data_IF_250754583888
#
_entry.id   IF_250754583888
#
_cell.length_a   1.000
_cell.length_b   1.000
_cell.length_c   1.000
_cell.angle_alpha   90.00
_cell.angle_beta   90.00
_cell.angle_gamma   90.00
#
_symmetry.space_group_name_H-M   'P 1'
#
loop_
_entity.id
_entity.type
_entity.pdbx_description
1 polymer ?
#
# COMPACT_ATOMS: atom_id res chain seq x y z
N UNK A 1 -10.26 -1.54 31.43
CA UNK A 1 -10.22 -1.68 29.48
C UNK A 1 -9.76 -2.81 28.94
N UNK A 2 -9.92 -3.60 28.17
CA UNK A 2 -9.75 -4.73 26.97
C UNK A 2 -9.05 -4.21 26.37
N UNK A 3 -7.80 -4.96 25.63
CA UNK A 3 -7.32 -4.81 24.40
C UNK A 3 -8.38 -5.88 23.49
N UNK A 4 -8.70 -5.99 22.25
CA UNK A 4 -8.78 -6.69 21.36
C UNK A 4 -7.69 -7.14 20.29
N UNK A 5 -7.76 -8.01 20.37
CA UNK A 5 -6.57 -8.57 19.52
C UNK A 5 -6.60 -8.97 18.18
N UNK A 6 -6.66 -8.59 16.85
CA UNK A 6 -6.63 -9.09 15.60
C UNK A 6 -5.72 -9.92 14.83
N UNK A 7 -6.32 -10.87 14.34
CA UNK A 7 -4.86 -11.97 14.03
C UNK A 7 -4.83 -11.63 12.32
N UNK A 8 -4.14 -12.27 11.72
CA UNK A 8 -3.70 -12.25 10.67
C UNK A 8 -4.94 -13.03 9.92
N UNK A 9 -5.72 -13.71 10.18
CA UNK A 9 -6.31 -14.64 9.40
C UNK A 9 -7.62 -13.59 9.72
N UNK A 10 -7.87 -12.28 10.15
CA UNK A 10 -8.76 -11.62 10.48
C UNK A 10 -8.73 -10.50 9.38
N UNK A 11 -7.76 -10.41 8.97
CA UNK A 11 -7.47 -9.73 7.71
C UNK A 11 -7.99 -9.94 6.33
N UNK A 12 -8.31 -9.25 5.64
CA UNK A 12 -8.82 -9.04 4.08
C UNK A 12 -7.43 -9.54 3.64
N UNK A 13 -7.80 -9.89 2.15
CA UNK A 13 -6.31 -10.49 1.70
C UNK A 13 -7.19 -9.74 -0.01
N UNK A 14 -6.54 -9.30 -0.74
CA UNK A 14 -6.15 -8.64 -2.01
C UNK A 14 -5.03 -9.19 -3.25
N UNK A 15 -4.98 -8.82 -4.03
CA UNK A 15 -4.11 -9.13 -5.47
C UNK A 15 -4.56 -7.95 -6.27
N UNK A 16 -3.43 -7.51 -6.87
CA UNK A 16 -2.93 -6.73 -8.12
C UNK A 16 -2.55 -7.91 -9.20
N UNK A 17 -2.54 -7.27 -10.45
CA UNK A 17 -2.15 -8.32 -11.51
C UNK A 17 -2.11 -9.72 -11.92
N UNK A 18 -3.14 -10.09 -11.60
CA UNK A 18 -3.62 -11.83 -11.31
C UNK A 18 -3.25 -12.57 -10.34
N UNK A 19 -2.23 -11.94 -8.78
CA UNK A 19 -1.82 -12.36 -7.90
C UNK A 19 -0.01 -12.22 -8.02
N UNK A 20 0.61 -11.00 -9.15
CA UNK A 20 1.89 -10.69 -8.82
C UNK A 20 2.61 -9.88 -7.91
N UNK A 21 0.88 -8.75 -7.41
CA UNK A 21 1.51 -8.55 -6.45
C UNK A 21 0.30 -9.02 -4.77
N UNK A 22 0.26 -9.53 -4.04
CA UNK A 22 -0.76 -9.98 -3.01
C UNK A 22 -0.54 -8.89 -2.09
N UNK A 23 -1.85 -8.67 -1.30
CA UNK A 23 -1.87 -8.21 -0.04
C UNK A 23 -2.23 -8.89 0.65
N UNK A 24 -2.49 -8.42 2.46
CA UNK A 24 -3.02 -8.69 3.16
C UNK A 24 -3.18 -7.20 4.16
N UNK A 25 -4.99 -7.09 4.39
CA UNK A 25 -4.91 -5.46 4.84
C UNK A 25 -5.32 -5.85 6.02
N UNK A 26 -5.04 -5.07 7.15
CA UNK A 26 -5.59 -5.27 8.36
C UNK A 26 -6.77 -4.05 7.93
N UNK A 27 -6.90 -3.04 7.63
CA UNK A 27 -7.61 -2.32 7.14
C UNK A 27 -7.91 -1.72 5.58
N UNK A 28 -8.83 -2.72 5.01
CA UNK A 28 -9.53 -2.86 3.79
C UNK A 28 -11.00 -2.31 3.48
N UNK A 29 -10.91 -2.16 2.38
CA UNK A 29 -12.62 -1.48 1.93
C UNK A 29 -13.40 -2.23 2.61
N UNK A 30 -14.52 -1.56 2.69
CA UNK A 30 -15.96 -2.48 3.09
C UNK A 30 -16.15 -3.68 2.24
N UNK A 31 -16.32 -3.89 1.15
CA UNK A 31 -16.07 -4.61 0.47
C UNK A 31 -15.06 -5.89 0.24
N UNK A 32 -14.17 -5.44 1.09
CA UNK A 32 -12.87 -6.50 1.02
C UNK A 32 -13.46 -7.70 2.28
N UNK A 33 -14.27 -7.69 3.01
CA UNK A 33 -14.34 -8.31 3.99
C UNK A 33 -13.73 -8.65 4.89
N UNK A 34 -12.99 -7.48 5.55
CA UNK A 34 -11.89 -7.84 7.09
C UNK A 34 -12.40 -7.49 8.04
N UNK A 35 -12.78 -7.91 8.94
CA UNK A 35 -12.97 -7.71 10.30
C UNK A 35 -12.80 -6.42 10.94
N UNK A 36 -11.40 -5.87 10.67
CA UNK A 36 -11.05 -4.65 11.27
C UNK A 36 -11.49 -3.44 10.58
N UNK A 37 -11.98 -2.67 11.54
CA UNK A 37 -12.88 -1.47 10.64
C UNK A 37 -11.80 -0.12 10.65
N UNK A 38 -12.22 0.81 10.02
CA UNK A 38 -11.48 2.59 10.10
C UNK A 38 -11.26 3.00 11.94
N UNK A 39 -10.04 3.44 11.71
CA UNK A 39 -10.42 3.68 13.56
C UNK A 39 -9.64 5.35 13.29
N UNK A 40 -10.23 5.95 13.65
CA UNK A 40 -9.59 7.81 13.70
C UNK A 40 -9.76 8.19 12.34
N UNK A 41 -8.59 8.72 11.93
CA UNK A 41 -8.33 8.89 10.89
C UNK A 41 -7.56 7.73 9.51
N UNK A 42 -7.39 6.81 10.09
CA UNK A 42 -6.70 5.73 9.30
C UNK A 42 -7.92 4.66 8.97
N UNK A 43 -8.46 5.24 7.67
CA UNK A 43 -9.02 4.59 7.24
C UNK A 43 -8.53 3.20 6.29
N UNK A 44 -7.29 3.07 5.42
CA UNK A 44 -6.71 2.00 4.73
C UNK A 44 -5.19 1.69 5.86
N UNK A 45 -4.82 0.44 5.44
CA UNK A 45 -3.46 -0.09 5.96
C UNK A 45 -3.61 -1.85 5.35
N UNK A 46 -2.50 -1.69 4.29
CA UNK A 46 -2.09 -2.81 3.32
C UNK A 46 -0.75 -3.27 3.94
N UNK A 47 -0.85 -4.19 3.82
CA UNK A 47 0.97 -5.21 3.66
C UNK A 47 0.57 -5.70 2.10
N UNK A 48 1.62 -5.07 0.99
CA UNK A 48 1.62 -5.74 -0.54
C UNK A 48 3.16 -6.33 -0.49
N UNK A 49 3.13 -7.21 -1.30
CA UNK A 49 4.40 -8.04 -1.39
C UNK A 49 4.60 -8.81 -3.04
N UNK A 50 5.66 -8.97 -3.60
CA UNK A 50 5.44 -9.53 -4.99
C UNK A 50 6.05 -11.42 -4.62
N UNK A 51 5.54 -12.27 -4.87
CA UNK A 51 5.30 -13.44 -4.63
C UNK A 51 7.03 -14.24 -5.42
N UNK A 52 7.11 -13.56 -6.90
CA UNK A 52 8.09 -14.26 -7.35
C UNK A 52 8.67 -13.07 -8.26
N UNK A 53 8.23 -12.25 -8.83
CA UNK A 53 8.66 -11.29 -10.11
C UNK A 53 7.84 -9.73 -10.00
N UNK A 54 9.01 -8.50 -9.66
CA UNK A 54 8.83 -7.74 -9.66
C UNK A 54 7.28 -6.94 -11.32
N UNK A 55 6.36 -6.75 -10.36
CA UNK A 55 5.15 -5.80 -10.94
C UNK A 55 4.93 -4.32 -10.60
N UNK A 56 4.00 -3.64 -11.22
CA UNK A 56 3.67 -2.66 -11.42
C UNK A 56 2.33 -2.10 -11.36
N UNK A 57 1.65 -1.41 -10.31
CA UNK A 57 0.11 -1.20 -10.17
C UNK A 57 0.32 0.77 -10.99
N UNK A 58 -0.29 -0.05 -12.36
CA UNK A 58 -0.47 1.46 -13.20
C UNK A 58 -0.93 2.19 -12.64
N UNK A 59 -1.11 3.93 -13.35
CA UNK A 59 -1.57 4.93 -12.89
C UNK A 59 -2.70 5.34 -12.58
N UNK A 60 -2.79 5.52 -11.74
CA UNK A 60 -4.56 5.84 -11.02
C UNK A 60 -3.68 6.84 -9.73
N UNK A 61 -5.42 7.54 -9.74
CA UNK A 61 -5.56 8.60 -9.48
C UNK A 61 -5.82 8.71 -7.68
N UNK A 62 -5.51 9.88 -6.87
CA UNK A 62 -5.76 10.14 -5.43
C UNK A 62 -6.30 11.26 -5.04
N UNK A 63 -6.97 11.42 -4.15
CA UNK A 63 -7.53 12.99 -3.85
C UNK A 63 -7.95 12.88 -2.48
N UNK A 64 -6.96 14.58 -1.71
CA UNK A 64 -8.42 14.77 -0.62
C UNK A 64 -7.77 13.93 0.82
N UNK A 65 -6.17 12.88 0.85
CA UNK A 65 -5.62 12.27 1.56
C UNK A 65 -4.09 12.48 1.60
N UNK A 66 -3.31 11.20 2.59
CA UNK A 66 -2.06 10.96 2.63
C UNK A 66 -1.58 9.84 2.26
N UNK A 67 -0.71 9.63 1.60
CA UNK A 67 -0.17 8.03 1.08
C UNK A 67 0.96 7.77 1.73
N UNK A 68 1.24 6.75 2.98
CA UNK A 68 2.47 6.81 3.59
C UNK A 68 2.96 5.31 3.62
N UNK A 69 4.15 5.30 2.42
CA UNK A 69 4.69 3.31 1.87
C UNK A 69 6.05 3.64 2.89
N UNK A 70 5.78 2.51 3.55
CA UNK A 70 7.28 2.22 4.23
C UNK A 70 7.63 0.62 3.51
N UNK A 71 9.28 1.11 3.16
CA UNK A 71 9.65 -0.32 2.56
C UNK A 71 9.85 -1.22 3.39
N UNK A 72 9.54 -2.14 4.10
CA UNK A 72 9.87 -3.06 4.98
C UNK A 72 10.92 -4.05 4.25
N UNK A 73 10.78 -4.44 2.94
CA UNK A 73 12.09 -4.76 2.74
C UNK A 73 12.31 -4.73 1.26
N UNK A 74 13.24 -5.20 0.53
CA UNK A 74 13.77 -4.90 -0.64
C UNK A 74 13.53 -3.14 -1.46
N UNK A 75 13.35 -3.06 -2.42
CA UNK A 75 13.10 -1.98 -3.14
C UNK A 75 11.53 -1.66 -3.76
N UNK A 76 10.77 -0.79 -3.75
CA UNK A 76 9.98 0.28 -4.51
C UNK A 76 10.65 1.13 -5.43
N UNK A 77 9.95 0.93 -6.86
CA UNK A 77 9.79 2.83 -7.22
C UNK A 77 8.80 3.35 -7.04
N UNK A 78 8.31 4.54 -7.35
CA UNK A 78 7.63 5.62 -7.31
C UNK A 78 7.38 6.68 -7.90
N UNK A 79 5.71 6.95 -9.00
CA UNK A 79 6.01 7.22 -10.36
C UNK A 79 4.99 8.34 -9.97
N UNK A 80 5.07 9.51 -9.43
CA UNK A 80 3.91 11.19 -10.00
C UNK A 80 3.99 11.60 -10.70
N UNK A 81 2.59 12.47 -10.95
CA UNK A 81 2.28 13.03 -12.40
C UNK A 81 3.23 14.69 -11.57
N UNK A 82 3.61 14.97 -10.36
CA UNK A 82 4.07 16.21 -9.73
C UNK A 82 5.55 15.75 -10.05
N UNK A 83 6.26 14.77 -10.01
CA UNK A 83 7.53 14.61 -10.27
C UNK A 83 7.68 14.27 -11.33
N UNK A 84 6.92 13.55 -11.94
CA UNK A 84 7.35 13.21 -13.19
C UNK A 84 8.46 12.26 -14.07
N UNK A 85 8.61 11.40 -12.72
CA UNK A 85 10.13 10.54 -13.00
C UNK A 85 9.65 8.99 -12.08
N UNK A 86 10.37 8.33 -12.11
CA UNK A 86 10.60 7.09 -11.14
C UNK A 86 11.55 8.01 -10.40
N UNK A 87 11.18 7.79 -8.83
CA UNK A 87 12.19 7.93 -7.48
C UNK A 87 11.72 6.34 -6.96
N UNK A 88 13.07 5.88 -6.62
CA UNK A 88 13.48 4.87 -5.95
C UNK A 88 13.21 5.01 -4.59
N UNK A 89 13.10 3.74 -3.65
CA UNK A 89 12.80 3.99 -2.39
C UNK A 89 13.66 2.10 -2.02
N UNK A 90 14.38 2.49 -0.70
CA UNK A 90 15.24 1.16 -0.35
C UNK A 90 15.04 0.94 0.98
N UNK A 91 15.26 -0.66 1.34
CA UNK A 91 14.81 -0.79 2.25
C UNK A 91 14.87 0.10 3.78
N UNK A 92 13.89 0.05 4.48
CA UNK A 92 13.68 1.25 5.63
C UNK A 92 13.19 2.43 5.19
N UNK A 93 13.43 2.74 3.90
CA UNK A 93 12.94 4.44 3.44
C UNK A 93 11.33 4.44 3.72
N UNK A 94 11.10 5.58 4.03
CA UNK A 94 9.49 6.14 4.01
C UNK A 94 9.15 7.09 3.15
N UNK A 95 7.66 6.98 2.45
CA UNK A 95 7.55 8.08 1.50
C UNK A 95 6.14 8.50 2.11
N UNK A 96 5.86 10.10 1.85
CA UNK A 96 4.55 10.71 1.78
C UNK A 96 3.98 11.21 0.68
N UNK A 97 3.19 11.30 -0.12
CA UNK A 97 2.54 11.82 -0.63
C UNK A 97 1.14 12.28 -0.23
N UNK A 98 1.44 13.71 -0.63
CA UNK A 98 0.47 14.58 -0.25
C UNK A 98 -0.66 14.79 -1.19
N UNK A 99 -1.76 14.01 -1.62
CA UNK A 99 -3.14 13.77 -2.88
C UNK A 99 -3.19 15.42 -2.94
N UNK A 100 -3.78 15.96 -1.99
CA UNK A 100 -4.55 17.39 -1.97
C UNK A 100 -5.92 17.96 -3.02
N UNK A 101 -5.44 18.24 -3.67
CA UNK A 101 -6.86 18.37 -4.93
C UNK A 101 -6.72 17.64 -5.87
N UNK A 102 -5.81 16.65 -6.06
CA UNK A 102 -5.38 15.56 -7.12
C UNK A 102 -4.06 15.22 -7.56
N UNK A 103 -3.60 13.94 -7.40
CA UNK A 103 -2.30 13.49 -8.25
C UNK A 103 -3.05 12.10 -8.11
N UNK A 104 -1.80 11.75 -9.45
CA UNK A 104 -2.19 10.62 -10.19
C UNK A 104 -0.83 9.97 -10.16
N UNK A 105 -0.35 8.57 -9.46
CA UNK A 105 0.96 8.08 -9.49
C UNK A 105 0.47 6.62 -9.62
N UNK A 106 2.12 5.68 -9.68
CA UNK A 106 2.36 4.42 -9.99
C UNK A 106 3.11 3.67 -8.77
N UNK A 107 3.09 2.77 -8.77
CA UNK A 107 3.74 1.94 -7.92
C UNK A 107 4.41 0.68 -8.06
N UNK A 108 5.72 0.33 -8.46
CA UNK A 108 6.39 -0.93 -8.68
C UNK A 108 6.81 -1.13 -7.56
N UNK A 109 6.38 -2.46 -7.15
CA UNK A 109 7.24 -3.50 -6.14
C UNK A 109 8.30 -4.03 -7.11
N UNK A 110 9.72 -4.00 -6.33
CA UNK A 110 10.47 -4.96 -7.12
C UNK A 110 10.84 -6.50 -6.64
N UNK A 111 11.11 -7.47 -7.06
CA UNK A 111 11.20 -8.67 -6.82
C UNK A 111 11.66 -9.06 -5.67
N UNK A 112 10.87 -9.95 -4.77
CA UNK A 112 11.64 -10.00 -3.14
C UNK A 112 11.37 -8.91 -2.40
N UNK A 113 10.05 -7.80 -2.62
CA UNK A 113 10.15 -6.86 -1.94
C UNK A 113 8.72 -7.10 -1.06
N UNK A 114 8.83 -5.94 -0.61
CA UNK A 114 7.50 -6.17 0.75
C UNK A 114 7.30 -4.57 1.46
N UNK A 115 6.14 -4.40 1.11
CA UNK A 115 6.00 -3.11 2.09
C UNK A 115 4.63 -2.47 2.67
N UNK A 116 4.36 -1.95 3.51
CA UNK A 116 2.95 -1.01 4.40
C UNK A 116 2.83 -0.09 3.46
N UNK A 117 1.31 0.08 3.25
CA UNK A 117 0.73 1.28 2.81
C UNK A 117 -0.16 1.54 3.80
N UNK A 118 -0.21 3.05 4.42
CA UNK A 118 -1.23 3.32 5.45
C UNK A 118 -1.82 4.56 4.62
N UNK A 119 -3.36 4.69 4.56
CA UNK A 119 -4.12 6.12 4.73
C UNK A 119 -4.34 6.91 5.30
#
# INVERSE_FOLDING_TARGET
MGVSVYKKSDQASGSFNQGEILEKKPIGFPQDGGKLKPYSNIFYWAHAWTPYEKSTIGLHPHRGFEICSFVLKGKINHFDTVQNKWIPLDEGDVQVIRSGSGISHSEEICDNSEIFQIW
#
